data_IF_862390037237
#
_entry.id   IF_862390037237
#
_cell.length_a   1.000
_cell.length_b   1.000
_cell.length_c   1.000
_cell.angle_alpha   90.00
_cell.angle_beta   90.00
_cell.angle_gamma   90.00
#
_symmetry.space_group_name_H-M   'P 1'
#
loop_
_entity.id
_entity.type
_entity.pdbx_description
1 polymer ?
#
# COMPACT_ATOMS: atom_id res chain seq x y z
N UNK A 1 19.25 -18.36 -0.69
CA UNK A 1 18.87 -16.97 -0.61
C UNK A 1 18.65 -16.33 -1.64
N UNK A 2 16.99 -15.76 -1.05
CA UNK A 2 16.56 -15.15 -1.72
C UNK A 2 16.87 -13.60 -2.90
N UNK A 3 17.05 -12.89 -3.73
CA UNK A 3 17.69 -11.48 -4.17
C UNK A 3 16.83 -10.35 -2.89
N UNK A 4 15.84 -10.44 -2.29
CA UNK A 4 15.16 -9.51 -0.95
C UNK A 4 16.66 -10.06 -0.10
N UNK A 5 17.51 -11.24 0.00
CA UNK A 5 18.71 -11.26 1.06
C UNK A 5 19.37 -10.88 0.76
N UNK A 6 20.20 -10.53 -0.98
CA UNK A 6 21.03 -9.96 -1.12
C UNK A 6 21.11 -8.13 -1.50
N UNK A 7 20.50 -7.68 -2.02
CA UNK A 7 19.81 -5.99 -1.35
C UNK A 7 20.11 -4.86 -0.28
N UNK A 8 19.68 -6.53 0.94
CA UNK A 8 19.69 -5.98 1.92
C UNK A 8 20.84 -5.52 3.09
N UNK A 9 21.92 -5.68 2.18
CA UNK A 9 23.64 -5.80 2.97
C UNK A 9 24.46 -4.86 2.67
N UNK A 10 24.14 -3.90 2.11
CA UNK A 10 24.94 -2.72 1.17
C UNK A 10 24.76 -1.04 1.13
N UNK A 11 23.14 -0.90 1.89
CA UNK A 11 22.77 0.32 2.01
C UNK A 11 22.89 0.93 3.34
N UNK A 12 23.96 1.96 3.33
CA UNK A 12 23.96 2.39 4.94
C UNK A 12 21.93 3.49 4.95
N UNK A 13 22.09 2.73 6.24
CA UNK A 13 20.36 3.27 6.70
C UNK A 13 20.69 5.13 6.78
N UNK A 14 19.62 5.15 6.84
CA UNK A 14 18.61 6.84 7.08
C UNK A 14 18.37 6.64 8.45
N UNK A 15 18.06 7.55 8.85
CA UNK A 15 17.74 7.99 10.92
C UNK A 15 16.79 9.32 10.53
N UNK A 16 16.07 8.39 10.91
CA UNK A 16 14.37 9.42 11.28
C UNK A 16 14.10 9.32 12.33
N UNK A 17 13.07 9.62 12.90
CA UNK A 17 12.59 10.29 14.46
C UNK A 17 11.31 9.84 14.34
N UNK A 18 10.75 9.35 15.02
CA UNK A 18 8.67 8.74 15.08
C UNK A 18 8.41 10.31 15.59
N UNK A 19 7.36 10.49 14.84
CA UNK A 19 6.77 11.84 14.92
C UNK A 19 5.26 11.42 15.14
N UNK A 20 4.77 10.63 15.35
CA UNK A 20 3.55 9.96 15.27
C UNK A 20 3.64 8.80 15.34
N UNK A 21 2.35 8.23 16.19
CA UNK A 21 1.56 6.97 16.34
C UNK A 21 0.44 7.05 16.55
N UNK A 22 -0.14 6.54 15.53
CA UNK A 22 -1.85 6.12 15.46
C UNK A 22 -2.06 4.71 15.75
N UNK A 23 -3.37 4.88 16.33
CA UNK A 23 -3.78 3.15 16.29
C UNK A 23 -5.51 3.35 15.78
N UNK A 24 -5.42 2.76 14.15
CA UNK A 24 -6.84 3.42 14.00
C UNK A 24 -7.74 2.06 13.92
N UNK A 25 -7.42 1.30 13.98
CA UNK A 25 -7.66 -0.19 14.46
C UNK A 25 -7.12 -1.36 15.09
N UNK A 26 -8.31 -1.99 15.48
CA UNK A 26 -6.97 -3.23 16.49
C UNK A 26 -5.98 -3.83 15.84
N UNK A 27 -4.68 -4.26 16.67
CA UNK A 27 -3.92 -4.52 15.72
C UNK A 27 -3.20 -3.88 14.19
N UNK A 28 -3.57 -2.60 14.30
CA UNK A 28 -3.04 -1.37 13.16
C UNK A 28 -2.47 -0.43 13.50
N UNK A 29 -1.01 -0.39 13.89
CA UNK A 29 -0.58 0.95 13.92
C UNK A 29 0.20 1.95 13.10
N UNK A 30 -0.25 3.29 12.95
CA UNK A 30 0.11 4.17 11.61
C UNK A 30 1.44 4.82 12.60
N UNK A 31 3.05 4.60 11.40
CA UNK A 31 3.91 5.63 12.25
C UNK A 31 4.33 6.71 11.07
N UNK A 32 3.93 7.48 11.59
CA UNK A 32 5.19 8.86 10.82
C UNK A 32 6.84 9.02 11.49
N UNK A 33 7.37 9.26 10.28
CA UNK A 33 8.74 9.16 10.38
C UNK A 33 9.20 10.86 10.00
N UNK A 34 10.08 11.49 10.65
CA UNK A 34 10.30 12.67 9.83
C UNK A 34 12.09 12.31 9.64
N UNK A 35 13.25 12.42 8.99
CA UNK A 35 14.40 12.66 8.62
C UNK A 35 14.99 13.46 9.86
N UNK A 36 16.37 12.58 10.16
CA UNK A 36 17.15 13.53 10.85
C UNK A 36 17.86 14.93 9.65
N UNK A 37 18.21 16.06 10.50
CA UNK A 37 18.99 16.95 9.97
C UNK A 37 20.08 16.54 8.78
N UNK A 38 19.73 17.13 7.85
CA UNK A 38 20.68 16.53 6.51
C UNK A 38 19.79 15.15 5.83
N UNK A 39 19.13 14.45 6.71
CA UNK A 39 19.18 12.98 5.43
C UNK A 39 17.87 13.44 4.60
N UNK A 40 18.33 12.27 3.45
CA UNK A 40 17.14 13.09 2.43
C UNK A 40 17.04 10.87 2.03
N UNK A 41 15.90 10.97 1.74
CA UNK A 41 15.50 9.64 1.39
C UNK A 41 14.53 9.52 0.22
N UNK A 42 15.32 9.31 -0.93
CA UNK A 42 13.88 9.71 -2.08
C UNK A 42 13.49 7.98 -2.23
N UNK A 43 12.31 8.01 -2.56
CA UNK A 43 11.92 6.71 -3.20
C UNK A 43 11.03 7.15 -3.97
N UNK A 44 10.67 5.87 -4.93
CA UNK A 44 9.13 6.18 -5.86
C UNK A 44 7.84 5.72 -4.94
N UNK A 45 6.51 6.35 -5.23
CA UNK A 45 5.35 5.72 -4.94
C UNK A 45 4.74 4.29 -5.17
N UNK A 46 4.75 3.68 -3.89
CA UNK A 46 4.46 2.17 -4.02
C UNK A 46 5.52 1.46 -3.50
N UNK A 47 6.78 1.59 -3.69
CA UNK A 47 7.96 0.87 -2.72
C UNK A 47 7.51 1.08 -1.04
N UNK A 48 8.93 -0.51 -0.57
CA UNK A 48 8.86 -0.03 0.66
C UNK A 48 10.30 -0.31 1.31
N UNK A 49 10.76 0.21 2.51
CA UNK A 49 12.07 0.41 3.46
C UNK A 49 11.83 -0.54 4.55
N UNK A 50 13.13 -0.97 4.38
CA UNK A 50 13.18 -1.90 5.70
C UNK A 50 13.50 -0.87 6.94
N UNK A 51 13.11 -1.15 7.99
CA UNK A 51 12.13 -0.13 8.84
C UNK A 51 12.99 -0.82 10.62
N UNK A 52 14.25 -0.77 11.15
CA UNK A 52 14.40 -0.86 12.64
C UNK A 52 14.05 0.64 13.81
N UNK A 53 14.04 -0.11 14.74
CA UNK A 53 13.52 -0.11 15.87
C UNK A 53 14.82 -0.59 16.73
N UNK A 54 15.04 0.45 17.69
CA UNK A 54 16.47 0.08 19.07
C UNK A 54 15.42 -1.08 20.14
N UNK A 55 16.50 -2.72 19.74
CA UNK A 55 15.57 -3.78 20.61
C UNK A 55 14.49 -4.19 19.53
N UNK A 56 13.84 -3.76 18.52
CA UNK A 56 13.36 -4.60 17.84
C UNK A 56 13.93 -5.04 16.56
N UNK A 57 13.03 -6.33 16.12
CA UNK A 57 13.76 -7.02 14.78
C UNK A 57 13.51 -6.29 13.97
N UNK A 58 14.11 -5.53 12.30
CA UNK A 58 13.76 -4.64 11.71
C UNK A 58 12.50 -5.41 10.60
N UNK A 59 11.91 -4.44 10.01
CA UNK A 59 10.98 -5.20 8.90
C UNK A 59 10.86 -4.26 8.03
N UNK A 60 10.56 -5.31 6.84
CA UNK A 60 9.80 -4.78 6.00
C UNK A 60 8.62 -3.77 5.26
N UNK A 61 8.56 -2.82 5.19
CA UNK A 61 7.41 -1.77 5.60
C UNK A 61 7.17 -1.07 4.16
N UNK A 62 5.84 -1.42 3.87
CA UNK A 62 5.43 -0.38 2.99
C UNK A 62 5.44 1.05 3.05
N UNK A 63 5.76 1.86 2.16
CA UNK A 63 5.65 3.82 2.27
C UNK A 63 4.29 3.90 1.96
N UNK A 64 3.66 4.43 2.74
CA UNK A 64 2.21 4.34 2.76
C UNK A 64 2.28 6.63 2.29
N UNK A 65 3.40 7.04 2.50
CA UNK A 65 3.25 8.70 2.39
C UNK A 65 3.60 8.79 0.78
N UNK A 66 3.44 10.04 0.01
CA UNK A 66 3.48 10.19 -1.14
C UNK A 66 5.09 10.96 -0.88
N UNK A 67 5.99 10.76 -2.46
CA UNK A 67 7.10 10.96 -2.03
C UNK A 67 7.13 12.92 -2.04
N UNK A 68 8.74 12.94 -1.37
CA UNK A 68 8.80 14.77 -1.54
C UNK A 68 7.84 14.94 -0.24
N UNK A 69 7.34 14.16 0.76
CA UNK A 69 6.31 15.29 1.77
C UNK A 69 7.23 15.55 3.06
N UNK A 70 8.27 14.91 2.86
CA UNK A 70 8.81 15.09 3.84
C UNK A 70 8.39 14.30 5.22
N UNK A 71 7.97 13.09 4.65
CA UNK A 71 7.55 12.51 6.14
C UNK A 71 7.69 11.11 5.52
N UNK A 72 8.04 9.40 6.13
CA UNK A 72 7.70 8.29 5.77
C UNK A 72 6.27 7.94 6.56
N UNK A 73 5.41 7.64 6.06
CA UNK A 73 4.29 6.51 6.66
C UNK A 73 4.41 5.42 6.44
N UNK A 74 4.08 4.85 7.79
CA UNK A 74 3.36 3.37 7.33
C UNK A 74 2.94 3.02 8.44
N UNK A 75 2.28 1.43 7.52
CA UNK A 75 0.86 1.41 8.38
C UNK A 75 0.98 -0.39 8.61
N UNK A 76 1.85 -0.37 9.74
CA UNK A 76 2.20 -2.32 10.32
C UNK A 76 0.64 -2.50 11.54
N UNK A 77 0.57 -3.73 10.19
CA UNK A 77 -0.61 -4.81 10.85
C UNK A 77 0.77 -5.84 12.15
N UNK A 78 -0.08 -5.57 13.16
CA UNK A 78 0.82 -6.90 14.33
C UNK A 78 -0.27 -8.31 13.70
N UNK A 79 0.29 -8.99 14.14
CA UNK A 79 -0.07 -10.72 14.07
C UNK A 79 -0.29 -11.07 15.67
N UNK A 80 -1.73 -11.31 15.62
CA UNK A 80 -1.81 -12.17 17.55
C UNK A 80 -0.86 -12.86 18.18
N UNK A 81 -0.19 -13.26 17.15
CA UNK A 81 0.99 -14.83 17.55
C UNK A 81 2.94 -14.60 17.06
N UNK A 82 2.67 -13.35 17.14
CA UNK A 82 4.23 -12.95 17.21
C UNK A 82 4.63 -11.60 18.33
N UNK A 83 4.95 -12.03 19.13
CA UNK A 83 5.45 -11.17 20.25
C UNK A 83 5.37 -10.12 20.42
N UNK A 84 3.76 -9.74 21.08
CA UNK A 84 3.07 -8.44 21.33
C UNK A 84 3.28 -7.12 20.30
N UNK A 85 2.13 -6.12 20.29
CA UNK A 85 2.29 -5.23 19.90
C UNK A 85 3.27 -4.53 20.13
N UNK A 86 4.80 -4.59 19.49
CA UNK A 86 5.57 -3.76 19.73
C UNK A 86 6.02 -2.40 18.86
N UNK A 87 5.19 -2.27 17.84
CA UNK A 87 5.08 -1.05 16.72
C UNK A 87 3.91 0.10 17.72
N UNK A 88 3.09 -0.61 18.28
CA UNK A 88 2.03 0.32 19.45
C UNK A 88 3.04 1.07 20.55
N UNK A 89 4.11 0.41 21.39
CA UNK A 89 4.63 1.14 22.64
C UNK A 89 5.70 2.29 21.69
N UNK A 90 6.07 2.34 20.48
CA UNK A 90 6.77 3.70 20.00
C UNK A 90 6.40 5.11 20.57
N UNK A 91 6.84 5.50 20.26
CA UNK A 91 6.64 7.13 21.17
C UNK A 91 7.18 8.29 19.79
N UNK A 92 6.79 9.61 20.25
CA UNK A 92 6.87 10.51 19.27
C UNK A 92 8.58 10.76 19.78
N UNK A 93 9.62 10.76 19.14
CA UNK A 93 11.05 11.17 19.58
C UNK A 93 11.76 9.82 19.74
N UNK A 94 10.89 8.55 19.34
CA UNK A 94 11.81 7.23 18.88
C UNK A 94 12.77 6.89 18.12
N UNK A 95 14.10 6.77 17.95
CA UNK A 95 14.48 6.48 16.57
C UNK A 95 14.37 5.56 15.99
N UNK A 96 14.53 5.84 14.48
CA UNK A 96 14.30 4.91 13.56
C UNK A 96 15.66 4.32 12.60
N UNK A 97 16.05 3.23 11.95
CA UNK A 97 16.56 3.47 11.00
C UNK A 97 15.88 3.14 9.81
N UNK A 98 16.23 3.47 8.44
CA UNK A 98 15.54 3.36 7.58
C UNK A 98 16.34 2.81 6.45
N UNK A 99 16.86 1.91 5.62
CA UNK A 99 17.21 1.21 4.81
C UNK A 99 16.27 1.41 3.62
N UNK A 100 16.83 1.47 2.20
CA UNK A 100 16.15 1.32 1.10
C UNK A 100 16.40 2.77 -0.28
N UNK A 101 15.13 2.66 -0.68
CA UNK A 101 14.09 1.94 -1.05
C UNK A 101 14.13 0.59 -1.39
N UNK A 102 13.32 -0.22 -1.48
CA UNK A 102 12.95 -1.32 -2.34
C UNK A 102 12.06 -1.62 -2.95
N UNK A 103 11.46 -2.67 -3.60
CA UNK A 103 10.37 -3.22 -4.62
C UNK A 103 10.70 -2.65 -5.87
N UNK A 104 9.38 -3.12 -6.83
CA UNK A 104 9.30 -2.41 -7.84
C UNK A 104 8.02 -2.88 -8.55
N UNK A 105 7.23 -2.71 -7.63
CA UNK A 105 5.39 -1.84 -7.66
C UNK A 105 5.30 -0.76 -7.28
N UNK A 106 5.92 0.21 -8.32
CA UNK A 106 5.59 1.78 -7.67
C UNK A 106 4.99 2.43 -8.96
N UNK A 107 4.42 3.28 -8.85
CA UNK A 107 3.68 4.15 -9.86
C UNK A 107 4.72 4.17 -11.37
N UNK A 108 4.40 3.84 -12.37
CA UNK A 108 4.93 4.46 -13.86
C UNK A 108 4.37 5.80 -14.21
N UNK A 109 5.32 6.81 -14.28
CA UNK A 109 4.45 7.87 -14.35
C UNK A 109 4.34 7.71 -16.23
N UNK A 110 5.02 6.99 -16.90
CA UNK A 110 4.69 7.32 -18.44
C UNK A 110 3.92 6.55 -19.09
N UNK A 111 2.69 5.98 -17.97
CA UNK A 111 1.60 5.61 -18.49
C UNK A 111 0.47 6.76 -18.61
N UNK A 112 -0.27 6.49 -19.93
CA UNK A 112 -1.03 7.81 -19.93
C UNK A 112 -2.64 6.81 -19.95
N UNK A 113 -2.99 5.48 -20.03
CA UNK A 113 -4.05 4.85 -19.41
C UNK A 113 -4.34 4.84 -18.28
N UNK A 114 -5.74 4.17 -18.48
CA UNK A 114 -6.36 4.01 -17.18
C UNK A 114 -5.50 3.23 -15.66
N UNK A 115 -5.87 3.27 -14.86
CA UNK A 115 -5.10 2.81 -13.61
C UNK A 115 -6.33 2.08 -12.51
N UNK A 116 -5.98 1.05 -12.66
CA UNK A 116 -6.68 -0.05 -11.68
C UNK A 116 -5.43 -0.12 -10.44
N UNK A 117 -6.10 0.01 -9.32
CA UNK A 117 -5.68 -0.14 -7.99
C UNK A 117 -6.04 -1.12 -7.23
N UNK A 118 -5.35 -2.08 -6.39
CA UNK A 118 -6.39 -3.31 -5.30
C UNK A 118 -5.42 -3.94 -4.46
N UNK A 119 -6.26 -3.29 -3.51
CA UNK A 119 -5.59 -3.43 -1.92
C UNK A 119 -6.41 -4.53 -0.85
N UNK A 120 -5.54 -5.20 -0.31
CA UNK A 120 -6.19 -5.87 0.59
C UNK A 120 -5.12 -6.06 2.16
N UNK A 121 -6.22 -5.10 2.99
CA UNK A 121 -5.45 -5.13 4.33
C UNK A 121 -5.11 -3.53 4.62
N UNK A 122 -3.38 -4.38 4.82
CA UNK A 122 -2.48 -3.20 4.78
C UNK A 122 -1.53 -3.03 3.70
N UNK A 123 -1.99 -4.02 2.46
CA UNK A 123 -1.25 -3.56 1.03
C UNK A 123 -1.99 -2.49 0.43
N UNK A 124 -3.03 -1.53 1.31
CA UNK A 124 -3.49 0.27 1.13
C UNK A 124 -2.79 0.71 1.20
N UNK A 125 -1.20 0.74 2.41
CA UNK A 125 -0.13 1.48 2.61
C UNK A 125 0.51 2.24 1.28
N UNK A 126 0.86 0.84 0.24
CA UNK A 126 1.59 1.26 -0.91
C UNK A 126 0.67 1.65 -1.86
N UNK A 127 -0.43 0.97 -2.14
CA UNK A 127 -1.75 2.28 -3.20
C UNK A 127 -1.81 3.45 -2.57
N UNK A 128 -1.98 4.05 -1.13
CA UNK A 128 -2.24 5.16 -0.66
C UNK A 128 -0.96 6.07 -1.52
N UNK A 129 -0.04 5.80 -1.39
CA UNK A 129 1.18 6.09 -1.49
C UNK A 129 1.17 6.61 -3.12
N UNK A 130 0.70 5.55 -4.22
CA UNK A 130 0.33 5.12 -5.52
C UNK A 130 -0.76 6.53 -5.91
N UNK A 131 -2.17 6.27 -5.54
CA UNK A 131 -2.74 6.92 -5.67
C UNK A 131 -2.81 8.70 -4.99
N UNK A 132 -2.44 9.07 -4.22
CA UNK A 132 -2.03 10.64 -3.79
C UNK A 132 -1.31 11.13 -4.42
N UNK A 133 -0.04 10.03 -5.00
CA UNK A 133 0.73 10.68 -6.01
C UNK A 133 0.78 10.92 -7.58
N UNK A 134 -0.12 10.17 -7.88
CA UNK A 134 -1.07 10.10 -8.63
C UNK A 134 -2.08 11.33 -9.07
N UNK A 135 -2.65 11.70 -8.37
CA UNK A 135 -3.38 12.56 -7.83
C UNK A 135 -2.77 14.34 -8.31
N UNK A 136 -1.28 14.15 -6.91
CA UNK A 136 -0.68 15.45 -6.66
C UNK A 136 0.48 15.37 -7.95
N UNK A 137 0.65 14.53 -8.61
CA UNK A 137 1.42 14.67 -10.03
C UNK A 137 0.51 14.88 -11.11
N UNK A 138 -0.67 14.97 -11.14
CA UNK A 138 -1.70 15.75 -12.11
C UNK A 138 -2.29 14.79 -13.08
N UNK A 139 -2.49 13.33 -12.70
CA UNK A 139 -2.70 12.30 -13.48
C UNK A 139 -4.21 12.78 -13.75
N UNK A 140 -4.97 12.41 -14.76
CA UNK A 140 -6.26 12.61 -15.01
C UNK A 140 -6.60 11.82 -15.55
N UNK A 141 -6.59 10.61 -15.96
CA UNK A 141 -6.63 9.15 -16.16
C UNK A 141 -7.42 8.67 -15.68
N UNK A 142 -8.50 8.10 -15.67
CA UNK A 142 -9.33 7.55 -14.47
C UNK A 142 -8.69 6.20 -13.30
N UNK A 143 -8.97 6.12 -12.71
CA UNK A 143 -7.74 5.78 -11.15
C UNK A 143 -8.82 4.78 -10.50
N UNK A 144 -9.13 3.26 -10.70
CA UNK A 144 -10.63 1.99 -10.00
C UNK A 144 -9.61 2.26 -8.89
N UNK A 145 -10.21 2.72 -7.59
CA UNK A 145 -9.35 2.13 -6.45
C UNK A 145 -10.55 0.95 -5.54
N UNK A 146 -10.31 -0.15 -5.64
CA UNK A 146 -10.45 -1.64 -5.34
C UNK A 146 -9.98 -1.95 -3.59
N UNK A 147 -10.76 -1.80 -2.32
CA UNK A 147 -10.17 -1.60 -1.16
C UNK A 147 -10.66 -3.18 -0.34
N UNK A 148 -10.44 -4.14 -0.39
CA UNK A 148 -10.66 -5.34 0.13
C UNK A 148 -10.18 -5.67 1.67
N UNK A 149 -11.27 -5.61 2.30
CA UNK A 149 -10.97 -5.97 3.68
C UNK A 149 -11.92 -7.13 3.93
N UNK A 150 -11.84 -7.91 5.50
CA UNK A 150 -12.87 -9.03 6.08
C UNK A 150 -14.30 -7.93 6.52
N UNK A 151 -14.20 -6.84 7.11
CA UNK A 151 -15.17 -6.64 7.25
C UNK A 151 -14.82 -5.10 7.45
N UNK A 152 -16.42 -4.34 8.12
CA UNK A 152 -16.10 -2.72 8.12
C UNK A 152 -15.00 -2.31 9.30
N UNK A 153 -15.46 -2.63 10.40
CA UNK A 153 -14.34 -2.21 11.42
C UNK A 153 -12.73 -2.13 10.57
N UNK A 154 -12.22 -3.06 9.62
CA UNK A 154 -10.86 -3.28 9.22
C UNK A 154 -11.02 -1.91 8.16
N UNK A 155 -12.28 -1.14 7.62
CA UNK A 155 -11.68 0.00 6.59
C UNK A 155 -10.96 1.37 7.39
N UNK A 156 -10.57 1.59 7.90
CA UNK A 156 -9.77 2.30 8.53
C UNK A 156 -8.91 3.93 7.58
N UNK A 157 -9.35 3.80 6.62
CA UNK A 157 -9.10 5.16 5.58
C UNK A 157 -10.19 5.16 4.79
N UNK A 158 -11.46 4.35 5.10
CA UNK A 158 -12.60 5.14 4.25
C UNK A 158 -12.64 6.34 3.74
N UNK A 159 -12.87 7.41 4.89
CA UNK A 159 -12.95 8.31 4.62
C UNK A 159 -12.24 9.07 4.01
N UNK A 160 -10.72 8.97 4.32
CA UNK A 160 -9.64 9.58 3.10
C UNK A 160 -9.60 9.14 1.92
N UNK A 161 -10.08 8.05 1.42
CA UNK A 161 -10.28 7.96 0.20
C UNK A 161 -11.99 8.29 -0.32
N UNK A 162 -12.74 8.61 0.40
CA UNK A 162 -13.55 9.16 0.00
C UNK A 162 -13.74 10.57 0.19
N UNK A 163 -12.98 11.37 0.79
CA UNK A 163 -12.32 12.66 0.24
C UNK A 163 -11.81 13.04 -0.12
N UNK A 164 -11.07 11.92 -1.15
CA UNK A 164 -10.14 12.08 -2.24
C UNK A 164 -10.77 12.02 -3.39
N UNK A 165 -11.63 11.07 -3.50
CA UNK A 165 -12.87 10.91 -4.46
C UNK A 165 -13.66 12.14 -4.59
N UNK A 166 -14.17 12.44 -3.59
CA UNK A 166 -14.65 14.00 -3.62
C UNK A 166 -14.55 14.73 -4.49
N UNK A 167 -12.57 15.57 -4.15
CA UNK A 167 -12.32 15.77 -4.58
C UNK A 167 -11.40 15.87 -6.44
N UNK A 168 -11.54 14.41 -6.31
CA UNK A 168 -10.72 13.91 -7.99
C UNK A 168 -11.72 13.43 -8.69
N UNK A 169 -12.52 13.88 -9.66
CA UNK A 169 -13.12 13.34 -10.36
C UNK A 169 -13.16 11.38 -11.30
N UNK A 170 -11.88 11.83 -11.60
CA UNK A 170 -11.08 10.66 -12.38
C UNK A 170 -10.70 9.47 -11.11
N UNK A 171 -11.06 9.83 -9.68
CA UNK A 171 -10.65 8.52 -9.04
C UNK A 171 -11.78 8.40 -8.38
N UNK A 172 -12.17 6.95 -8.78
CA UNK A 172 -13.44 6.02 -8.10
C UNK A 172 -12.47 4.92 -7.01
N UNK A 173 -13.14 5.37 -5.49
CA UNK A 173 -12.90 3.95 -4.62
C UNK A 173 -14.30 3.37 -4.73
N UNK A 174 -13.74 1.98 -4.03
CA UNK A 174 -14.71 1.26 -3.79
C UNK A 174 -14.35 0.45 -2.93
N UNK A 175 -15.00 0.19 -1.88
CA UNK A 175 -14.51 -0.77 -0.46
C UNK A 175 -15.13 -2.27 -1.24
N UNK A 176 -14.72 -2.72 -0.66
CA UNK A 176 -15.24 -4.37 -0.77
C UNK A 176 -15.08 -5.36 0.35
N UNK A 177 -16.10 -6.09 1.00
CA UNK A 177 -15.99 -6.58 2.11
C UNK A 177 -16.31 -8.13 2.15
N UNK A 178 -15.13 -8.82 2.64
CA UNK A 178 -15.27 -10.67 1.98
C UNK A 178 -16.41 -11.17 3.05
N UNK A 179 -16.19 -11.01 4.25
CA UNK A 179 -16.98 -11.33 5.22
C UNK A 179 -17.88 -11.02 5.72
N UNK A 180 -18.55 -9.31 5.77
CA UNK A 180 -19.64 -8.47 6.37
C UNK A 180 -20.50 -9.56 6.65
N UNK A 181 -21.08 -9.50 7.55
CA UNK A 181 -21.93 -10.08 8.88
C UNK A 181 -23.38 -9.33 7.94
N UNK A 182 -23.64 -8.60 7.98
CA UNK A 182 -24.48 -7.23 7.28
C UNK A 182 -24.12 -6.30 6.73
N UNK A 183 -23.76 -6.67 4.93
CA UNK A 183 -23.31 -6.23 4.21
C UNK A 183 -24.83 -4.53 3.38
N UNK A 184 -24.75 -3.64 4.64
CA UNK A 184 -25.18 -3.06 4.75
C UNK A 184 -24.71 -2.07 3.53
N UNK A 185 -25.03 -2.03 1.54
CA UNK A 185 -25.34 -1.58 0.82
C UNK A 185 -23.91 -1.16 0.62
N UNK A 186 -22.88 -2.30 0.58
CA UNK A 186 -21.76 -2.40 0.28
C UNK A 186 -21.40 -3.66 -0.61
N UNK A 187 -20.46 -3.31 -1.41
CA UNK A 187 -19.67 -4.55 -2.36
C UNK A 187 -19.25 -5.43 -1.57
N UNK A 188 -19.62 -6.79 -1.57
CA UNK A 188 -19.04 -7.83 -1.13
C UNK A 188 -18.60 -9.24 -2.12
N UNK A 189 -17.68 -10.00 -1.60
CA UNK A 189 -17.01 -10.77 -1.93
C UNK A 189 -15.86 -10.30 -2.41
N UNK A 190 -14.75 -10.83 -3.21
CA UNK A 190 -13.33 -10.74 -3.13
C UNK A 190 -12.97 -9.65 -4.15
N UNK A 191 -12.05 -9.18 -3.94
CA UNK A 191 -11.25 -7.85 -4.94
C UNK A 191 -11.13 -8.03 -6.67
N UNK A 192 -11.26 -9.25 -6.81
CA UNK A 192 -11.01 -9.33 -8.53
C UNK A 192 -12.14 -9.84 -8.94
N UNK A 193 -13.08 -10.60 -7.68
CA UNK A 193 -14.18 -10.60 -8.54
C UNK A 193 -15.42 -8.95 -8.95
N UNK A 194 -15.28 -8.52 -8.08
CA UNK A 194 -15.75 -7.05 -7.95
C UNK A 194 -15.15 -5.92 -8.82
N UNK A 195 -13.91 -6.39 -9.21
CA UNK A 195 -12.83 -5.59 -10.23
C UNK A 195 -13.68 -6.29 -11.87
N UNK A 196 -13.91 -7.90 -12.07
CA UNK A 196 -14.46 -8.49 -12.95
C UNK A 196 -15.81 -7.75 -13.31
N UNK A 197 -16.78 -7.87 -12.23
CA UNK A 197 -17.89 -7.29 -12.13
C UNK A 197 -18.41 -5.71 -12.79
N UNK A 198 -17.73 -4.86 -12.62
CA UNK A 198 -17.25 -3.62 -12.84
C UNK A 198 -16.69 -3.58 -14.38
N UNK A 199 -15.58 -3.87 -14.53
CA UNK A 199 -14.74 -3.88 -15.66
C UNK A 199 -14.53 -4.76 -16.16
N UNK A 200 -15.54 -5.30 -17.31
CA UNK A 200 -15.24 -6.43 -18.03
C UNK A 200 -14.18 -6.45 -18.82
N UNK A 201 -13.64 -5.18 -19.47
CA UNK A 201 -12.35 -4.90 -20.34
C UNK A 201 -11.63 -4.11 -19.57
N UNK A 202 -10.20 -4.76 -19.26
CA UNK A 202 -9.24 -4.10 -18.86
C UNK A 202 -7.77 -3.44 -19.71
N UNK A 203 -8.24 -3.85 -21.00
CA UNK A 203 -7.04 -3.66 -22.48
C UNK A 203 -6.43 -2.13 -22.09
N UNK A 204 -5.45 -1.42 -22.45
CA UNK A 204 -4.78 -1.05 -21.88
C UNK A 204 -4.72 -0.14 -20.49
N UNK A 205 -4.87 -0.79 -19.25
CA UNK A 205 -4.83 -0.49 -18.17
C UNK A 205 -3.54 -0.71 -17.63
N UNK A 206 -3.05 -0.42 -16.29
CA UNK A 206 -2.10 -0.65 -15.65
C UNK A 206 -2.28 -0.88 -14.18
N UNK A 207 -2.25 -2.21 -14.02
CA UNK A 207 -2.65 -2.33 -12.58
C UNK A 207 -1.64 -2.33 -11.14
N UNK A 208 -1.77 -2.01 -10.24
CA UNK A 208 -0.92 -2.22 -9.17
C UNK A 208 -1.95 -2.70 -7.80
N UNK A 209 -1.42 -3.98 -7.52
CA UNK A 209 -1.69 -4.85 -6.27
C UNK A 209 -1.01 -5.37 -5.23
N UNK A 210 -1.81 -4.82 -4.21
CA UNK A 210 -1.00 -5.35 -3.17
C UNK A 210 -2.20 -5.98 -1.83
N UNK A 211 -1.22 -6.76 -1.05
CA UNK A 211 -2.30 -7.71 -0.07
C UNK A 211 -1.89 -9.10 0.33
N UNK A 212 -2.59 -9.45 0.65
CA UNK A 212 -2.15 -11.08 0.99
C UNK A 212 -1.45 -11.79 -0.01
N UNK A 213 -0.77 -12.18 -0.22
CA UNK A 213 0.01 -13.47 -1.36
C UNK A 213 -1.55 -13.68 -2.27
N UNK A 214 -2.01 -14.66 -1.49
CA UNK A 214 -3.19 -15.14 -2.10
C UNK A 214 -4.03 -14.60 -2.86
N UNK A 215 -4.84 -13.12 -2.11
CA UNK A 215 -5.43 -12.09 -3.09
C UNK A 215 -4.51 -11.82 -4.33
N UNK A 216 -3.23 -11.06 -4.18
CA UNK A 216 -2.49 -10.32 -4.89
C UNK A 216 -2.17 -11.76 -6.14
N UNK A 217 -2.01 -13.06 -6.15
CA UNK A 217 -1.95 -13.91 -7.19
C UNK A 217 -3.20 -13.92 -8.07
N UNK A 218 -4.34 -14.41 -7.58
CA UNK A 218 -5.91 -14.35 -7.77
C UNK A 218 -6.19 -13.54 -8.24
N UNK A 219 -6.71 -12.19 -7.90
CA UNK A 219 -6.61 -10.69 -8.13
C UNK A 219 -6.00 -10.74 -9.55
N UNK A 220 -4.30 -10.91 -9.83
CA UNK A 220 -3.86 -10.81 -10.94
C UNK A 220 -4.17 -11.54 -12.04
N UNK A 221 -4.29 -13.16 -11.64
CA UNK A 221 -5.07 -14.11 -12.89
C UNK A 221 -6.37 -13.50 -13.24
N UNK A 222 -6.81 -13.04 -12.36
CA UNK A 222 -8.15 -12.51 -12.78
C UNK A 222 -8.16 -11.16 -14.23
N UNK A 223 -7.17 -10.38 -13.48
CA UNK A 223 -6.41 -9.17 -14.30
C UNK A 223 -6.07 -9.45 -15.49
N UNK A 224 -5.23 -10.54 -15.80
CA UNK A 224 -4.58 -10.98 -16.92
C UNK A 224 -6.22 -11.79 -17.82
N UNK A 225 -7.06 -12.73 -17.48
CA UNK A 225 -8.27 -12.91 -18.39
C UNK A 225 -9.12 -12.12 -18.94
N UNK A 226 -9.10 -10.43 -18.07
CA UNK A 226 -9.70 -9.18 -18.68
C UNK A 226 -8.94 -8.15 -19.34
N UNK A 227 -7.47 -8.77 -20.02
CA UNK A 227 -6.86 -8.25 -20.97
C UNK A 227 -5.92 -7.29 -20.52
N UNK A 228 -5.23 -7.26 -18.94
CA UNK A 228 -4.18 -6.82 -18.72
C UNK A 228 -2.73 -7.76 -19.20
N UNK A 229 -1.96 -7.34 -20.03
CA UNK A 229 -0.54 -8.08 -19.68
C UNK A 229 -0.12 -7.85 -18.46
N UNK A 230 0.43 -9.05 -18.44
CA UNK A 230 1.11 -9.57 -17.21
C UNK A 230 2.64 -8.16 -16.70
N UNK A 231 3.24 -7.93 -17.26
CA UNK A 231 4.21 -6.87 -17.62
C UNK A 231 3.83 -5.14 -17.18
N UNK A 232 1.88 -5.23 -16.80
CA UNK A 232 1.42 -4.20 -16.51
C UNK A 232 0.57 -4.29 -15.11
N UNK A 233 1.37 -5.33 -14.41
CA UNK A 233 0.66 -5.82 -13.41
C UNK A 233 1.51 -5.56 -12.23
N UNK A 234 1.84 -5.01 -11.29
CA UNK A 234 2.88 -4.10 -10.43
C UNK A 234 2.71 -4.73 -9.12
N UNK A 235 3.16 -5.54 -8.58
CA UNK A 235 2.82 -5.81 -6.73
C UNK A 235 4.45 -5.54 -6.35
N UNK A 236 4.67 -6.09 -5.03
CA UNK A 236 5.80 -6.56 -4.56
C UNK A 236 6.33 -7.91 -4.19
N UNK A 237 5.17 -8.72 -4.73
CA UNK A 237 5.55 -10.29 -5.08
C UNK A 237 6.42 -10.18 -6.73
N UNK A 238 7.55 -11.10 -6.54
CA UNK A 238 8.52 -11.64 -7.29
C UNK A 238 8.05 -12.11 -8.71
N UNK A 239 6.75 -12.76 -8.20
CA UNK A 239 5.88 -14.07 -9.53
C UNK A 239 4.52 -13.96 -8.97
N UNK A 240 4.16 -12.51 -9.63
CA UNK A 240 2.29 -12.97 -9.55
C UNK A 240 1.54 -13.86 -10.37
N UNK A 241 2.45 -14.14 -11.84
CA UNK A 241 1.73 -15.16 -12.51
C UNK A 241 2.48 -16.15 -12.96
#
# INVERSE_FOLDING_TARGET
MTKRQKDSAALRPHHFRVTAVEQPAPHLTLLRLTPEAGEVFAFRAGQYARVGFHGLTPRNLSIASAPGTGILEFHVRDRPHHTGNLFSRLKPGDMAEVAGPFGEGYLRKDHWGPILAAAGGSGVAPVKSIIETALMTGVTQPIHFYFGVRDEPDLYLESHFEDLARRHENLRFIPVLSEAANPRARRTGLVGEAVAADLPQLSGFKAYVFGPPAMVKSTAQMLCALGIAPRDIHSDEETVI
#
